data_IF_248464739462
#
_entry.id   IF_248464739462
#
_cell.length_a   1.000
_cell.length_b   1.000
_cell.length_c   1.000
_cell.angle_alpha   90.00
_cell.angle_beta   90.00
_cell.angle_gamma   90.00
#
_symmetry.space_group_name_H-M   'P 1'
#
loop_
_entity.id
_entity.type
_entity.pdbx_description
1 polymer ?
#
# COMPACT_ATOMS: atom_id res chain seq x y z
N UNK A 1 -5.11 1.39 10.87
CA UNK A 1 -4.70 1.87 9.51
C UNK A 1 -4.96 0.87 8.19
N UNK A 2 -5.48 1.47 7.54
CA UNK A 2 -6.12 0.56 6.07
C UNK A 2 -4.65 0.56 5.53
N UNK A 3 -4.10 1.77 4.69
CA UNK A 3 -3.03 1.03 4.34
C UNK A 3 -2.01 0.29 4.30
N UNK A 4 -1.56 0.08 5.57
CA UNK A 4 -0.54 -0.53 6.41
C UNK A 4 -1.39 -2.27 6.09
N UNK A 5 -3.00 -2.83 6.87
CA UNK A 5 -3.12 -3.83 7.31
C UNK A 5 -3.41 -4.59 5.75
N UNK A 6 -4.29 -3.50 4.25
CA UNK A 6 -3.84 -4.16 3.29
C UNK A 6 -2.77 -4.54 2.76
N UNK A 7 -2.01 -3.73 2.24
CA UNK A 7 -0.95 -3.41 1.96
C UNK A 7 0.14 -4.94 2.27
N UNK A 8 -0.02 -4.92 4.06
CA UNK A 8 0.77 -6.03 4.40
C UNK A 8 0.31 -7.59 4.27
N UNK A 9 -0.81 -7.40 4.36
CA UNK A 9 -1.86 -8.80 3.89
C UNK A 9 -1.44 -9.69 2.93
N UNK A 10 -1.12 -8.26 2.05
CA UNK A 10 -1.53 -8.72 0.51
C UNK A 10 0.09 -9.22 0.12
N UNK A 11 0.85 -8.59 1.10
CA UNK A 11 2.60 -8.84 0.90
C UNK A 11 3.03 -10.50 1.49
N UNK A 12 2.37 -10.76 2.66
CA UNK A 12 2.60 -11.97 2.94
C UNK A 12 1.42 -13.44 2.41
N UNK A 13 0.40 -12.98 1.89
CA UNK A 13 -0.17 -14.29 0.92
C UNK A 13 0.45 -14.05 -0.50
N UNK A 14 1.13 -13.39 -0.90
CA UNK A 14 1.90 -13.61 -1.78
C UNK A 14 3.21 -14.17 -1.76
N UNK A 15 4.00 -13.69 -0.81
CA UNK A 15 4.95 -15.07 -0.26
C UNK A 15 4.89 -15.80 0.10
N UNK A 16 3.61 -16.49 0.74
CA UNK A 16 3.07 -17.29 0.63
C UNK A 16 3.27 -18.55 -0.59
N UNK A 17 2.41 -17.73 -1.75
CA UNK A 17 2.08 -18.89 -2.51
C UNK A 17 3.24 -18.72 -3.61
N UNK A 18 4.37 -18.12 -3.26
CA UNK A 18 5.64 -18.05 -4.26
C UNK A 18 6.41 -19.69 -3.89
N UNK A 19 6.31 -20.62 -4.41
CA UNK A 19 6.80 -22.19 -3.99
C UNK A 19 8.60 -21.98 -4.66
N UNK A 20 9.05 -21.22 -5.46
CA UNK A 20 10.11 -21.55 -6.42
C UNK A 20 11.61 -20.49 -5.95
N UNK A 21 11.11 -19.65 -4.75
CA UNK A 21 12.03 -19.45 -4.32
C UNK A 21 11.87 -19.03 -2.59
N UNK A 22 12.42 -19.05 -1.55
CA UNK A 22 12.10 -18.18 -0.41
C UNK A 22 11.88 -16.62 -0.70
N UNK A 23 10.89 -16.14 0.23
CA UNK A 23 9.84 -14.74 0.31
C UNK A 23 10.22 -14.37 1.87
N UNK A 24 11.02 -13.28 2.25
CA UNK A 24 10.76 -12.55 3.18
C UNK A 24 9.96 -11.56 3.45
N UNK A 25 8.87 -11.25 4.89
CA UNK A 25 8.39 -10.14 4.55
C UNK A 25 8.76 -9.33 5.62
N UNK A 26 9.29 -8.07 5.45
CA UNK A 26 9.35 -7.85 6.87
C UNK A 26 8.36 -7.31 8.27
N UNK A 27 8.36 -6.74 8.78
CA UNK A 27 7.24 -6.00 9.69
C UNK A 27 6.83 -4.61 8.85
N UNK A 28 5.80 -4.63 8.80
CA UNK A 28 5.45 -3.07 7.96
C UNK A 28 5.69 -1.97 8.57
N UNK A 29 6.29 -0.60 7.47
CA UNK A 29 6.67 0.56 7.67
C UNK A 29 5.27 1.10 7.84
N UNK A 30 4.40 1.58 9.31
CA UNK A 30 3.13 1.72 9.43
C UNK A 30 3.03 3.38 9.21
N UNK A 31 3.68 3.85 9.21
CA UNK A 31 3.59 5.33 8.64
C UNK A 31 4.68 5.44 7.67
N UNK A 32 3.85 7.07 7.10
CA UNK A 32 4.72 7.54 5.80
C UNK A 32 4.63 8.61 5.31
N UNK A 33 4.91 9.57 4.22
CA UNK A 33 4.27 10.63 3.53
C UNK A 33 2.91 10.64 3.69
N UNK A 34 2.04 11.67 4.23
CA UNK A 34 1.20 12.37 4.20
C UNK A 34 0.37 13.25 4.74
N UNK A 35 1.22 14.36 4.34
CA UNK A 35 0.81 15.64 4.62
C UNK A 35 -0.74 16.15 4.36
N UNK A 36 -1.05 15.47 3.42
CA UNK A 36 -2.43 16.03 3.05
C UNK A 36 -3.23 15.35 3.84
N UNK A 37 -3.47 14.27 4.70
CA UNK A 37 -3.99 13.59 5.65
C UNK A 37 -4.39 14.57 7.27
N UNK A 38 -2.81 15.18 7.20
CA UNK A 38 -2.79 16.06 8.41
C UNK A 38 -4.21 16.65 9.09
N UNK A 39 -5.31 17.19 8.13
CA UNK A 39 -6.14 18.14 9.06
C UNK A 39 -7.25 16.83 9.67
N UNK A 40 -6.91 15.83 9.24
CA UNK A 40 -7.78 14.71 9.80
C UNK A 40 -7.50 14.08 10.95
N UNK A 41 -8.35 14.17 12.09
CA UNK A 41 -7.66 13.35 13.68
C UNK A 41 -6.73 12.20 13.44
N UNK A 42 -6.20 12.03 14.00
CA UNK A 42 -5.08 10.59 14.29
C UNK A 42 -4.38 10.24 13.02
N UNK A 43 -3.91 11.22 12.21
CA UNK A 43 -2.92 11.23 10.79
C UNK A 43 -1.78 11.38 11.62
N UNK A 44 -0.64 10.41 11.44
CA UNK A 44 0.45 10.72 11.38
C UNK A 44 1.23 10.61 10.04
N UNK A 45 2.26 11.51 9.75
CA UNK A 45 3.25 11.41 8.95
C UNK A 45 4.36 12.06 8.91
N UNK A 46 5.57 11.63 8.47
CA UNK A 46 6.97 11.56 8.49
C UNK A 46 7.35 12.57 7.54
N UNK A 47 7.99 13.26 7.43
CA UNK A 47 8.87 14.49 6.62
C UNK A 47 9.36 13.78 5.37
N UNK A 48 9.14 14.00 4.54
CA UNK A 48 9.65 13.46 3.28
C UNK A 48 11.03 12.82 3.08
N UNK A 49 12.12 13.85 3.54
CA UNK A 49 13.38 13.12 3.74
C UNK A 49 13.76 12.38 4.94
N UNK A 50 13.02 12.09 6.01
CA UNK A 50 12.76 11.40 6.84
C UNK A 50 12.46 10.19 6.60
N UNK A 51 11.46 9.98 5.65
CA UNK A 51 10.80 9.09 5.18
C UNK A 51 12.23 8.22 4.35
N UNK A 52 12.18 8.80 2.98
CA UNK A 52 13.54 8.94 2.24
C UNK A 52 14.45 8.05 2.97
N UNK A 53 14.94 8.70 4.06
CA UNK A 53 16.47 7.70 4.47
C UNK A 53 15.95 6.45 5.06
N UNK A 54 14.75 7.05 6.03
CA UNK A 54 14.28 5.64 6.54
C UNK A 54 14.35 4.37 5.70
N UNK A 55 13.53 4.35 4.81
CA UNK A 55 13.44 3.43 3.56
C UNK A 55 14.94 3.07 2.90
N UNK A 56 16.17 3.94 2.71
CA UNK A 56 16.93 3.54 2.98
C UNK A 56 18.35 3.13 3.43
N UNK A 57 18.15 3.00 4.67
CA UNK A 57 18.95 2.66 5.85
C UNK A 57 18.00 1.83 5.95
N UNK A 58 16.76 1.12 6.10
CA UNK A 58 16.02 -0.66 6.18
C UNK A 58 17.20 -1.31 5.01
N UNK A 59 16.83 -0.58 3.84
CA UNK A 59 17.38 -1.39 2.26
C UNK A 59 18.96 -1.70 2.48
N UNK A 60 19.70 -0.72 2.84
CA UNK A 60 20.94 -0.73 2.74
C UNK A 60 21.36 -2.40 4.22
N UNK A 61 20.78 -1.98 5.14
CA UNK A 61 20.76 -3.50 5.85
C UNK A 61 20.50 -4.77 5.66
N UNK A 62 19.28 -4.77 4.88
CA UNK A 62 18.53 -5.91 4.29
C UNK A 62 19.87 -6.44 3.36
N UNK A 63 20.30 -5.29 2.07
CA UNK A 63 21.22 -5.81 1.17
C UNK A 63 22.78 -6.15 1.82
N UNK A 64 22.81 -5.83 2.88
CA UNK A 64 24.41 -6.28 3.70
C UNK A 64 24.18 -7.28 4.52
N UNK A 65 22.63 -7.75 4.86
CA UNK A 65 22.60 -9.09 5.10
C UNK A 65 22.51 -10.53 3.93
N UNK A 66 22.50 -10.30 2.76
CA UNK A 66 22.68 -10.74 1.13
C UNK A 66 21.60 -11.12 0.90
N UNK A 67 20.70 -10.35 0.97
CA UNK A 67 19.37 -10.05 0.71
C UNK A 67 19.47 -9.01 -1.30
N UNK A 68 19.49 -9.51 -2.42
CA UNK A 68 19.75 -9.41 -3.85
C UNK A 68 18.46 -8.54 -4.33
N UNK A 69 17.58 -8.99 -4.09
CA UNK A 69 16.14 -8.90 -4.71
C UNK A 69 15.26 -8.17 -3.38
N UNK A 70 14.76 -6.50 -3.55
CA UNK A 70 14.44 -6.05 -3.17
C UNK A 70 12.93 -5.14 -3.42
N UNK A 71 11.66 -5.37 -2.69
CA UNK A 71 10.90 -5.06 -2.90
C UNK A 71 10.14 -4.29 -2.30
N UNK A 72 9.66 -3.02 -2.64
CA UNK A 72 8.94 -1.76 -1.63
C UNK A 72 7.36 -1.99 -2.18
N UNK A 73 6.24 -2.57 -1.60
CA UNK A 73 5.08 -3.08 -1.38
C UNK A 73 4.22 -1.79 -0.70
N UNK A 74 3.78 -1.04 -1.52
CA UNK A 74 3.35 0.67 -1.58
C UNK A 74 1.97 0.08 -1.28
N UNK A 75 0.87 0.77 0.50
CA UNK A 75 0.03 1.08 0.28
C UNK A 75 -1.09 2.06 0.34
N UNK A 76 -0.19 3.40 0.48
CA UNK A 76 0.19 4.50 0.15
C UNK A 76 0.03 5.50 -1.11
N UNK A 77 -0.96 6.05 -1.69
CA UNK A 77 -0.32 6.94 -2.84
C UNK A 77 0.37 8.02 -2.41
N UNK A 78 0.50 9.05 -1.87
CA UNK A 78 1.53 9.62 -1.05
C UNK A 78 2.91 9.40 -1.01
N UNK A 79 3.46 7.99 -0.72
CA UNK A 79 4.61 7.40 -0.37
C UNK A 79 4.92 7.29 -1.93
N UNK A 80 4.24 7.30 -3.21
CA UNK A 80 5.13 6.64 -4.71
C UNK A 80 6.21 7.40 -4.86
N UNK A 81 5.86 9.33 -4.58
CA UNK A 81 7.21 10.33 -4.97
C UNK A 81 8.61 9.99 -4.00
N UNK A 82 8.16 9.43 -2.70
CA UNK A 82 9.52 9.23 -1.96
C UNK A 82 10.14 7.46 -2.26
N UNK A 83 9.35 6.66 -2.59
CA UNK A 83 10.09 5.36 -2.89
C UNK A 83 10.35 5.51 -4.36
N UNK A 84 10.38 6.30 -4.86
CA UNK A 84 11.08 6.76 -6.33
C UNK A 84 12.28 7.08 -6.30
N UNK A 85 12.21 8.28 -5.33
CA UNK A 85 13.11 8.86 -4.58
C UNK A 85 14.21 8.31 -4.30
N UNK A 86 13.67 7.51 -3.14
CA UNK A 86 14.91 6.49 -2.48
C UNK A 86 15.38 5.60 -3.40
N UNK A 87 14.67 4.99 -4.14
CA UNK A 87 14.95 3.89 -5.22
C UNK A 87 16.08 4.18 -5.86
N UNK A 88 15.86 5.42 -6.33
CA UNK A 88 17.31 5.99 -7.35
C UNK A 88 18.40 6.80 -6.42
N UNK A 89 17.70 7.25 -4.91
CA UNK A 89 19.47 7.19 -4.10
C UNK A 89 20.21 5.97 -4.02
N UNK A 90 19.18 4.82 -3.55
CA UNK A 90 19.87 3.04 -3.60
C UNK A 90 20.82 3.17 -4.66
N UNK A 91 20.23 3.24 -5.83
CA UNK A 91 20.87 3.04 -7.34
C UNK A 91 22.27 3.70 -7.36
N UNK A 92 22.20 5.48 -7.12
CA UNK A 92 22.90 6.34 -7.53
C UNK A 92 24.63 6.50 -6.59
N UNK A 93 23.82 6.06 -4.55
CA UNK A 93 25.08 6.44 -3.67
C UNK A 93 25.34 4.70 -2.83
N UNK A 94 24.48 3.76 -3.22
CA UNK A 94 24.70 2.44 -2.64
C UNK A 94 25.22 1.39 -3.56
N UNK A 95 25.51 2.04 -5.17
CA UNK A 95 25.01 0.78 -5.64
C UNK A 95 24.22 -0.69 -6.13
N UNK A 96 23.11 -0.76 -5.34
CA UNK A 96 22.15 -1.50 -6.07
C UNK A 96 20.93 -1.06 -5.98
N UNK A 97 20.23 -1.76 -6.93
CA UNK A 97 18.84 -1.74 -7.10
C UNK A 97 17.29 -2.11 -6.70
N UNK A 98 16.48 -1.57 -6.06
CA UNK A 98 15.34 -2.13 -5.46
C UNK A 98 13.71 -1.98 -6.73
N UNK A 99 13.08 -2.50 -5.84
CA UNK A 99 11.91 -2.58 -6.65
C UNK A 99 10.84 -1.64 -6.08
N UNK A 100 9.78 -1.14 -6.59
CA UNK A 100 8.68 -0.20 -5.59
C UNK A 100 7.60 -0.50 -6.89
N UNK A 101 6.60 -0.39 -5.47
CA UNK A 101 5.03 -1.00 -6.76
C UNK A 101 4.12 -0.47 -5.83
N UNK A 102 2.93 0.14 -5.79
CA UNK A 102 1.73 0.61 -5.81
C UNK A 102 0.73 -1.24 -5.68
N UNK A 103 0.69 -1.55 -4.41
CA UNK A 103 -0.58 -3.41 -5.27
C UNK A 103 -1.11 -3.21 -5.90
N UNK A 104 -1.84 -1.56 -6.11
CA UNK A 104 -3.13 -2.06 -6.85
C UNK A 104 -2.64 -1.47 -8.31
N UNK A 105 -1.15 -1.14 -8.79
CA UNK A 105 -0.48 -0.81 -9.78
C UNK A 105 -0.24 -1.98 -10.91
N UNK A 106 -0.46 -3.38 -9.79
CA UNK A 106 0.51 -4.91 -10.42
C UNK A 106 -0.87 -5.00 -11.10
N UNK A 107 -0.41 -5.29 -12.58
CA UNK A 107 -1.20 -5.64 -14.31
C UNK A 107 -2.82 -6.54 -13.38
N UNK A 108 -2.37 -7.64 -12.73
CA UNK A 108 -3.54 -8.72 -12.39
C UNK A 108 -4.37 -8.10 -11.47
N UNK A 109 -4.10 -7.17 -10.42
CA UNK A 109 -4.96 -6.45 -9.21
C UNK A 109 -5.42 -5.51 -10.35
N UNK A 110 -5.23 -4.62 -10.94
CA UNK A 110 -5.27 -2.90 -11.74
C UNK A 110 -6.91 -3.87 -12.58
N UNK A 111 -6.40 -5.59 -13.26
CA UNK A 111 -7.26 -5.42 -14.21
C UNK A 111 -8.65 -5.90 -13.24
N UNK A 112 -8.16 -6.95 -12.27
CA UNK A 112 -9.61 -7.13 -11.68
C UNK A 112 -10.62 -6.01 -10.93
N UNK A 113 -9.64 -5.00 -10.24
CA UNK A 113 -10.55 -3.92 -9.75
C UNK A 113 -11.61 -3.48 -10.66
N UNK A 114 -10.52 -3.17 -12.26
CA UNK A 114 -11.51 -2.66 -12.97
C UNK A 114 -13.00 -3.50 -13.31
N UNK A 115 -12.44 -4.90 -13.41
CA UNK A 115 -13.93 -5.73 -13.34
C UNK A 115 -14.92 -5.73 -12.35
N UNK A 116 -14.19 -5.56 -10.97
CA UNK A 116 -15.44 -5.52 -9.45
C UNK A 116 -15.82 -3.87 -9.26
N UNK A 117 -14.77 -2.56 -9.88
CA UNK A 117 -15.58 -1.95 -9.19
C UNK A 117 -16.68 -1.13 -10.47
N UNK A 118 -17.67 -0.71 -8.96
CA UNK A 118 -18.69 0.43 -9.92
C UNK A 118 -18.73 1.80 -9.52
N UNK A 119 -17.65 2.06 -8.45
CA UNK A 119 -17.50 3.77 -8.78
C UNK A 119 -16.50 3.84 -9.85
N UNK A 120 -15.72 5.38 -10.16
CA UNK A 120 -15.12 5.64 -11.05
C UNK A 120 -13.92 5.17 -11.19
N UNK A 121 -13.82 4.41 -12.47
CA UNK A 121 -13.45 3.38 -13.33
C UNK A 121 -11.77 3.66 -13.41
N UNK A 122 -11.00 2.34 -12.28
CA UNK A 122 -10.09 2.49 -11.97
C UNK A 122 -9.57 3.52 -10.65
N UNK A 123 -10.21 5.01 -10.44
CA UNK A 123 -9.44 5.09 -9.33
C UNK A 123 -10.09 4.51 -7.76
N UNK A 124 -8.85 4.45 -7.27
CA UNK A 124 -8.98 3.34 -5.71
C UNK A 124 -9.82 4.35 -4.93
N UNK A 125 -9.30 5.64 -5.13
CA UNK A 125 -9.74 6.58 -3.95
C UNK A 125 -9.27 6.52 -2.25
N UNK A 126 -9.14 7.74 -1.55
CA UNK A 126 -8.94 7.24 -0.21
C UNK A 126 -10.72 6.83 0.65
N UNK A 127 -10.08 5.85 1.14
CA UNK A 127 -11.56 5.21 1.93
C UNK A 127 -13.11 5.02 1.28
N UNK A 128 -12.39 4.63 -0.29
CA UNK A 128 -13.70 4.48 -1.21
C UNK A 128 -13.53 2.97 -1.39
N UNK A 129 -14.48 2.62 -2.54
CA UNK A 129 -15.04 1.14 -2.54
C UNK A 129 -14.22 0.37 -2.21
N UNK A 130 -12.83 0.24 -2.99
CA UNK A 130 -11.97 -0.75 -3.28
C UNK A 130 -11.01 -0.57 -2.00
N UNK A 131 -11.08 0.07 -0.98
CA UNK A 131 -9.97 0.00 0.42
C UNK A 131 -11.27 -0.21 1.60
N UNK A 132 -12.39 -0.25 1.39
CA UNK A 132 -13.68 -0.75 2.19
C UNK A 132 -13.66 -1.90 1.71
N UNK A 133 -13.78 -2.20 0.68
CA UNK A 133 -14.09 -4.26 0.79
C UNK A 133 -12.46 -5.04 0.64
N UNK A 134 -11.72 -4.25 0.74
CA UNK A 134 -10.31 -5.25 1.14
C UNK A 134 -10.53 -4.97 2.68
N UNK A 135 -10.64 -4.18 3.17
CA UNK A 135 -10.83 -4.11 4.86
C UNK A 135 -11.89 -4.88 5.38
N UNK A 136 -13.81 -4.93 4.37
CA UNK A 136 -14.12 -5.76 5.10
C UNK A 136 -14.32 -7.40 4.84
N UNK A 137 -13.45 -7.43 3.81
CA UNK A 137 -12.61 -9.17 4.01
C UNK A 137 -12.17 -9.50 4.82
N UNK A 138 -10.49 -8.57 5.46
CA UNK A 138 -10.03 -8.65 5.77
C UNK A 138 -10.19 -8.45 7.21
N UNK A 139 -11.18 -7.62 7.61
CA UNK A 139 -11.38 -7.51 9.31
C UNK A 139 -12.52 -6.59 8.99
N UNK A 140 -13.40 -7.10 9.18
CA UNK A 140 -15.16 -6.15 9.15
C UNK A 140 -15.28 -6.04 10.00
N UNK A 141 -15.05 -6.24 11.63
CA UNK A 141 -14.99 -5.53 12.57
C UNK A 141 -14.62 -4.26 13.18
N UNK A 142 -13.76 -3.84 11.94
CA UNK A 142 -12.66 -2.61 11.73
C UNK A 142 -13.64 -1.74 11.32
N UNK A 143 -14.51 -2.26 10.15
CA UNK A 143 -15.26 -1.07 9.64
C UNK A 143 -16.36 -0.80 10.39
N UNK A 144 -16.84 0.56 10.15
CA UNK A 144 -17.84 1.10 10.72
C UNK A 144 -18.78 2.33 9.24
N UNK A 145 -18.99 0.98 8.96
CA UNK A 145 -20.19 1.36 7.71
C UNK A 145 -21.28 2.40 8.15
N UNK A 146 -21.98 2.18 8.95
CA UNK A 146 -22.90 3.26 9.90
C UNK A 146 -22.68 4.30 10.04
N UNK A 147 -21.57 4.49 9.92
CA UNK A 147 -20.70 5.84 10.15
C UNK A 147 -19.77 6.45 8.98
N UNK A 148 -19.90 5.68 8.64
CA UNK A 148 -18.93 6.02 6.70
C UNK A 148 -19.36 7.33 6.47
N UNK A 149 -18.65 8.03 6.09
CA UNK A 149 -18.89 9.49 5.27
C UNK A 149 -17.96 9.54 4.19
N UNK A 150 -18.73 10.08 2.76
CA UNK A 150 -18.32 10.25 1.71
C UNK A 150 -18.24 11.83 1.16
N UNK A 151 -17.37 12.62 0.69
CA UNK A 151 -17.23 13.72 0.23
C UNK A 151 -16.94 13.87 -1.07
N UNK A 152 -17.75 14.31 -2.35
CA UNK A 152 -17.12 14.11 -3.18
C UNK A 152 -15.90 14.97 -3.72
N UNK A 153 -15.40 14.18 -4.32
CA UNK A 153 -13.86 14.93 -5.01
C UNK A 153 -12.54 15.10 -3.90
N UNK A 154 -13.19 14.14 -2.61
CA UNK A 154 -11.98 14.33 -1.57
C UNK A 154 -12.15 12.72 -0.97
N UNK A 155 -12.73 12.27 -1.19
CA UNK A 155 -12.99 10.77 -0.69
C UNK A 155 -13.47 9.96 -1.63
N UNK A 156 -13.36 8.72 -1.53
CA UNK A 156 -13.93 7.61 -2.19
C UNK A 156 -14.93 7.48 -1.71
N UNK A 157 -15.98 7.17 -3.00
CA UNK A 157 -17.36 6.07 -2.19
C UNK A 157 -17.43 4.70 -1.56
N UNK A 158 -17.48 4.47 -0.28
CA UNK A 158 -16.95 3.17 0.64
C UNK A 158 -18.91 2.56 0.16
N UNK A 159 -20.08 3.31 -0.15
CA UNK A 159 -21.32 2.79 0.28
C UNK A 159 -21.14 1.25 -0.74
N UNK A 160 -20.49 1.77 -1.91
CA UNK A 160 -20.42 0.03 -3.15
C UNK A 160 -19.61 -1.15 -2.67
N UNK A 161 -18.71 -0.89 -1.45
CA UNK A 161 -17.55 -1.62 -1.28
C UNK A 161 -18.42 -2.68 -0.43
N UNK A 162 -17.67 -4.22 -0.40
CA UNK A 162 -18.25 -5.16 -0.11
C UNK A 162 -16.90 -6.96 0.33
N UNK A 163 -17.21 -7.29 1.17
CA UNK A 163 -16.22 -8.68 1.27
C UNK A 163 -15.71 -8.96 -0.15
N UNK A 164 -16.90 -9.51 -1.13
CA UNK A 164 -16.43 -10.77 -2.16
C UNK A 164 -15.65 -9.56 -2.89
N UNK A 165 -15.90 -7.90 -3.08
CA UNK A 165 -14.84 -7.62 -4.04
C UNK A 165 -13.65 -7.56 -3.27
N UNK A 166 -13.37 -7.27 -2.57
CA UNK A 166 -11.91 -7.65 -1.35
C UNK A 166 -11.39 -9.01 -1.44
N UNK A 167 -12.37 -9.67 -1.43
CA UNK A 167 -11.81 -11.08 -1.92
C UNK A 167 -11.48 -11.47 -3.05
N UNK A 168 -11.95 -10.91 -4.07
CA UNK A 168 -10.91 -10.88 -5.43
C UNK A 168 -10.23 -10.35 -6.22
N UNK A 169 -9.49 -9.22 -4.95
CA UNK A 169 -8.65 -8.44 -4.97
C UNK A 169 -7.15 -8.90 -5.06
N UNK A 170 -7.21 -9.64 -3.94
CA UNK A 170 -6.26 -10.54 -2.65
C UNK A 170 -6.00 -11.88 -3.56
#
# INVERSE_FOLDING_TARGET
NTDTNCCFTIAQRAAQAIDEFPVLVLPPIWTGYSPHHMPHPGSITLKYHTFVELLTQVAVSVHAHGFKKILFLNGHAGNSPVIAAMRTKLAAEEGFSSLGYNYWDLPSVAEEIKKVSVSAKGFIGHSGEIETSLQLYLQPELVLMDVATWVPGVWGNPSTGNPEKGERII
#
